data_IF_413264843881
#
_entry.id   IF_413264843881
#
_cell.length_a   1.000
_cell.length_b   1.000
_cell.length_c   1.000
_cell.angle_alpha   90.00
_cell.angle_beta   90.00
_cell.angle_gamma   90.00
#
_symmetry.space_group_name_H-M   'P 1'
#
loop_
_entity.id
_entity.type
_entity.pdbx_description
1 polymer ?
#
# COMPACT_ATOMS: atom_id res chain seq x y z
N UNK A 1 -3.50 -35.82 25.37
CA UNK A 1 -2.76 -35.17 25.48
C UNK A 1 -1.32 -35.42 24.66
N UNK A 2 -1.00 -34.35 23.44
CA UNK A 2 -0.20 -34.93 22.35
C UNK A 2 1.27 -35.09 22.97
N UNK A 3 1.98 -36.24 23.28
CA UNK A 3 3.08 -35.34 23.87
C UNK A 3 4.16 -35.06 23.48
N UNK A 4 5.02 -34.17 23.87
CA UNK A 4 5.85 -33.17 23.45
C UNK A 4 7.42 -34.33 23.09
N UNK A 5 7.62 -33.60 21.62
CA UNK A 5 8.93 -33.95 21.12
C UNK A 5 10.24 -35.16 21.86
N UNK A 6 10.16 -35.96 22.00
CA UNK A 6 11.58 -36.32 22.99
C UNK A 6 12.34 -37.03 22.20
N UNK A 7 13.82 -36.49 22.92
CA UNK A 7 14.88 -37.04 22.48
C UNK A 7 15.94 -37.43 23.22
N UNK A 8 16.79 -38.27 23.12
CA UNK A 8 18.03 -38.93 24.20
C UNK A 8 18.97 -39.25 23.87
N UNK A 9 19.91 -39.14 24.18
CA UNK A 9 21.21 -40.18 23.53
C UNK A 9 21.06 -41.71 23.99
N UNK A 10 21.79 -42.44 22.78
CA UNK A 10 21.72 -43.51 22.90
C UNK A 10 22.68 -44.22 23.88
N UNK A 11 22.74 -45.41 24.54
CA UNK A 11 23.33 -45.76 25.32
C UNK A 11 25.00 -46.31 24.83
N UNK A 12 25.59 -45.57 24.41
CA UNK A 12 26.83 -45.29 23.80
C UNK A 12 27.29 -43.93 23.88
N UNK A 13 26.73 -43.00 24.16
CA UNK A 13 26.84 -41.48 24.70
C UNK A 13 27.08 -40.75 23.20
N UNK A 14 27.00 -41.24 22.08
CA UNK A 14 27.42 -40.56 20.84
C UNK A 14 26.00 -40.21 19.77
N UNK A 15 25.38 -40.79 19.95
CA UNK A 15 24.22 -40.90 19.01
C UNK A 15 23.10 -40.68 19.44
N UNK A 16 22.47 -39.98 18.67
CA UNK A 16 21.15 -38.97 18.83
C UNK A 16 19.91 -39.87 18.68
N UNK A 17 18.97 -40.08 19.18
CA UNK A 17 18.07 -40.79 18.98
C UNK A 17 16.59 -39.76 18.97
N UNK A 18 14.94 -40.30 18.31
CA UNK A 18 14.56 -39.37 18.45
C UNK A 18 13.33 -40.27 18.39
N UNK A 19 12.15 -40.38 19.34
CA UNK A 19 11.08 -41.09 19.18
C UNK A 19 10.20 -40.56 18.47
N UNK A 20 9.51 -41.68 17.89
CA UNK A 20 8.40 -42.18 16.84
C UNK A 20 7.03 -42.11 17.20
N UNK A 21 6.01 -40.92 17.58
CA UNK A 21 4.89 -40.41 18.07
C UNK A 21 4.63 -41.82 17.19
N UNK A 22 4.69 -42.17 15.79
CA UNK A 22 3.17 -43.53 15.07
C UNK A 22 3.51 -45.23 15.57
N UNK A 23 4.84 -45.14 15.47
CA UNK A 23 5.70 -46.57 15.96
C UNK A 23 5.80 -46.66 17.26
N UNK A 24 6.11 -45.82 18.07
CA UNK A 24 6.09 -45.89 19.44
C UNK A 24 7.77 -46.57 19.76
N UNK A 25 8.52 -46.17 18.54
CA UNK A 25 9.69 -46.66 19.05
C UNK A 25 10.61 -45.62 18.90
N UNK A 26 12.24 -45.81 19.67
CA UNK A 26 13.19 -44.84 19.53
C UNK A 26 13.64 -45.30 17.98
N UNK A 27 14.14 -44.29 16.83
CA UNK A 27 15.05 -44.42 16.21
C UNK A 27 15.96 -43.04 15.96
N UNK A 28 17.26 -44.29 15.65
CA UNK A 28 18.59 -42.66 15.42
C UNK A 28 17.99 -41.26 14.41
N UNK A 29 18.09 -40.16 14.69
CA UNK A 29 18.06 -39.19 14.12
C UNK A 29 17.78 -38.97 12.51
N UNK A 30 18.51 -39.81 11.52
CA UNK A 30 18.50 -39.75 10.28
C UNK A 30 17.24 -39.93 10.05
N UNK A 31 16.54 -41.40 10.37
CA UNK A 31 15.21 -41.65 10.58
C UNK A 31 13.86 -40.80 10.56
N UNK A 32 14.16 -39.04 10.61
CA UNK A 32 13.42 -38.07 10.45
C UNK A 32 13.59 -37.38 9.81
N UNK A 33 12.47 -36.70 8.79
CA UNK A 33 13.16 -35.88 8.10
C UNK A 33 12.75 -34.44 9.05
N UNK A 34 13.54 -33.58 8.41
CA UNK A 34 14.14 -31.96 9.28
C UNK A 34 12.95 -30.92 9.18
N UNK A 35 12.55 -30.10 9.85
CA UNK A 35 11.65 -28.87 9.30
C UNK A 35 11.64 -27.39 9.95
N UNK A 36 12.55 -26.71 9.50
CA UNK A 36 12.47 -25.53 10.51
C UNK A 36 13.71 -25.92 11.71
N UNK A 37 14.70 -26.49 11.65
CA UNK A 37 15.78 -27.09 12.21
C UNK A 37 15.40 -28.07 13.41
N UNK A 38 14.25 -28.88 13.26
CA UNK A 38 13.49 -29.75 14.11
C UNK A 38 12.75 -30.93 13.72
N UNK A 39 13.35 -32.04 14.42
CA UNK A 39 13.08 -33.64 13.83
C UNK A 39 11.16 -33.62 14.22
N UNK A 40 10.90 -33.90 12.72
CA UNK A 40 9.44 -34.22 12.65
C UNK A 40 9.16 -35.89 13.54
N UNK A 41 7.87 -35.25 14.12
CA UNK A 41 7.58 -36.23 15.42
C UNK A 41 7.21 -37.50 15.03
N UNK A 42 7.21 -38.00 13.45
CA UNK A 42 6.92 -39.53 13.32
C UNK A 42 8.17 -39.80 12.34
N UNK A 43 8.55 -40.50 12.75
CA UNK A 43 10.03 -41.55 11.33
C UNK A 43 9.56 -41.77 9.84
N UNK A 44 10.49 -41.95 9.18
CA UNK A 44 10.36 -41.73 7.66
C UNK A 44 9.38 -42.90 7.10
N UNK A 45 9.63 -43.73 7.76
CA UNK A 45 8.60 -45.33 7.16
C UNK A 45 7.27 -44.94 7.86
N UNK A 46 7.03 -44.55 8.66
CA UNK A 46 5.63 -44.19 9.13
C UNK A 46 4.99 -42.96 8.57
N UNK A 47 5.98 -42.41 8.14
CA UNK A 47 5.29 -41.04 7.19
C UNK A 47 4.90 -41.49 5.77
N UNK A 48 5.99 -42.00 5.28
CA UNK A 48 5.34 -43.00 3.71
C UNK A 48 4.11 -43.94 4.07
N UNK A 49 4.21 -45.26 5.19
CA UNK A 49 3.02 -45.90 4.88
C UNK A 49 1.91 -45.21 5.39
N UNK A 50 1.85 -44.00 6.19
CA UNK A 50 0.76 -42.94 6.34
C UNK A 50 0.02 -41.87 5.33
N UNK A 51 1.38 -41.67 4.84
CA UNK A 51 1.35 -40.70 3.54
C UNK A 51 1.37 -41.18 2.21
N UNK A 52 2.07 -42.62 2.24
CA UNK A 52 2.29 -43.11 0.83
C UNK A 52 3.52 -42.70 0.73
N UNK A 53 4.65 -43.81 0.00
CA UNK A 53 5.97 -43.45 -0.91
C UNK A 53 5.35 -42.45 -2.21
N UNK A 54 5.55 -41.33 -2.12
CA UNK A 54 5.20 -40.16 -3.24
C UNK A 54 5.25 -41.04 -4.74
N UNK A 55 3.90 -41.42 -4.79
CA UNK A 55 3.12 -42.11 -6.09
C UNK A 55 2.70 -41.07 -6.16
N UNK A 56 2.73 -40.33 -7.48
CA UNK A 56 2.44 -39.26 -7.82
C UNK A 56 0.85 -39.44 -8.44
N UNK A 57 0.24 -41.12 -7.86
CA UNK A 57 -1.09 -41.04 -8.15
C UNK A 57 -2.08 -40.12 -7.46
N UNK A 58 -2.34 -39.16 -7.63
CA UNK A 58 -3.29 -38.24 -7.17
C UNK A 58 -5.01 -38.72 -8.16
N UNK A 59 -6.06 -38.67 -7.06
CA UNK A 59 -6.83 -40.11 -7.16
C UNK A 59 -7.65 -38.76 -8.58
N UNK A 60 -8.70 -39.18 -9.18
CA UNK A 60 -8.86 -39.15 -10.28
C UNK A 60 -9.94 -37.75 -10.30
N UNK A 61 -10.41 -37.15 -9.43
CA UNK A 61 -11.24 -36.43 -8.93
C UNK A 61 -10.59 -35.67 -8.13
N UNK A 62 -8.96 -35.78 -7.71
CA UNK A 62 -7.87 -34.62 -7.41
C UNK A 62 -7.42 -34.19 -8.69
N UNK A 63 -7.18 -34.67 -9.61
CA UNK A 63 -6.93 -34.58 -11.04
C UNK A 63 -7.36 -33.85 -11.54
N UNK A 64 -9.01 -34.18 -11.84
CA UNK A 64 -9.58 -33.16 -12.41
C UNK A 64 -10.19 -32.23 -11.67
N UNK A 65 -10.27 -31.63 -10.51
CA UNK A 65 -10.23 -30.62 -9.36
C UNK A 65 -8.76 -29.54 -9.61
N UNK A 66 -7.86 -30.32 -10.10
CA UNK A 66 -6.59 -29.78 -10.36
C UNK A 66 -6.52 -28.90 -11.89
N UNK A 67 -7.13 -30.01 -12.71
CA UNK A 67 -7.31 -29.17 -14.33
C UNK A 67 -8.23 -28.11 -14.21
N UNK A 68 -9.55 -28.19 -13.76
CA UNK A 68 -10.71 -27.42 -13.61
C UNK A 68 -9.61 -25.88 -12.81
N UNK A 69 -9.01 -26.36 -11.26
CA UNK A 69 -8.40 -24.72 -11.20
C UNK A 69 -7.64 -24.32 -11.86
N UNK A 70 -6.73 -25.11 -12.63
CA UNK A 70 -5.78 -24.55 -14.11
C UNK A 70 -6.63 -23.61 -14.97
N UNK A 71 -7.54 -24.16 -15.32
CA UNK A 71 -7.92 -23.79 -16.48
C UNK A 71 -8.88 -22.40 -15.98
N UNK A 72 -9.68 -22.18 -14.45
CA UNK A 72 -9.73 -21.22 -14.63
C UNK A 72 -8.84 -20.27 -14.35
N UNK A 73 -8.02 -20.47 -13.72
CA UNK A 73 -6.32 -19.81 -13.74
C UNK A 73 -6.18 -19.07 -15.18
N UNK A 74 -5.92 -19.64 -16.17
CA UNK A 74 -5.71 -19.64 -17.47
C UNK A 74 -6.94 -18.30 -17.62
N UNK A 75 -8.49 -18.94 -17.48
CA UNK A 75 -9.10 -17.91 -18.20
C UNK A 75 -8.97 -16.76 -17.07
N UNK A 76 -8.80 -16.28 -15.86
CA UNK A 76 -8.65 -15.07 -14.89
C UNK A 76 -7.65 -14.65 -15.80
N UNK A 77 -6.30 -14.68 -16.43
CA UNK A 77 -5.03 -14.75 -16.66
C UNK A 77 -5.53 -13.99 -17.94
N UNK A 78 -6.43 -14.89 -19.20
CA UNK A 78 -6.83 -13.70 -20.49
C UNK A 78 -7.84 -12.68 -20.18
N UNK A 79 -8.47 -12.47 -19.06
CA UNK A 79 -9.39 -11.53 -18.55
C UNK A 79 -9.00 -10.52 -19.08
N UNK A 80 -9.26 -9.42 -20.17
CA UNK A 80 -9.30 -8.30 -20.45
C UNK A 80 -9.42 -7.18 -19.15
N UNK A 81 -8.71 -6.56 -18.77
CA UNK A 81 -8.34 -5.60 -17.79
C UNK A 81 -8.13 -4.06 -18.23
N UNK A 82 -8.64 -3.15 -18.58
CA UNK A 82 -8.32 -1.53 -18.33
C UNK A 82 -7.01 -0.92 -17.44
N UNK A 83 -6.05 -0.99 -18.29
CA UNK A 83 -5.36 -0.20 -17.28
C UNK A 83 -5.68 1.35 -16.57
N UNK A 84 -5.22 0.93 -15.40
CA UNK A 84 -5.50 2.90 -14.73
C UNK A 84 -4.03 3.91 -15.39
N UNK A 85 -3.43 3.57 -16.02
CA UNK A 85 -2.34 4.04 -15.69
C UNK A 85 -2.30 4.74 -17.26
N UNK A 86 -3.18 4.11 -18.34
CA UNK A 86 -2.79 4.67 -20.12
C UNK A 86 -4.09 4.42 -20.74
N UNK A 87 -5.00 3.53 -20.14
CA UNK A 87 -6.49 3.13 -20.39
C UNK A 87 -6.16 2.25 -21.47
N UNK A 88 -5.23 1.49 -22.06
CA UNK A 88 -5.36 0.23 -22.95
C UNK A 88 -5.70 -0.85 -21.97
N UNK A 89 -6.55 -1.52 -22.95
CA UNK A 89 -7.51 -2.94 -22.65
C UNK A 89 -6.14 -3.97 -22.69
N UNK A 90 -5.97 -4.65 -21.75
CA UNK A 90 -4.93 -5.72 -22.35
C UNK A 90 -5.58 -7.09 -21.18
N UNK A 91 -4.56 -8.21 -21.78
CA UNK A 91 -5.23 -9.78 -20.94
C UNK A 91 -4.23 -9.02 -19.22
N UNK A 92 -5.20 -9.56 -18.72
CA UNK A 92 -5.07 -9.69 -17.09
C UNK A 92 -3.32 -10.47 -16.74
N UNK A 93 -2.97 -11.02 -17.41
CA UNK A 93 -1.72 -11.60 -17.33
C UNK A 93 -0.35 -10.59 -17.56
N UNK A 94 -0.41 -9.23 -18.37
CA UNK A 94 0.12 -8.04 -18.75
C UNK A 94 0.76 -7.38 -17.24
N UNK A 95 -0.12 -7.52 -16.42
CA UNK A 95 -0.35 -6.88 -15.13
C UNK A 95 0.57 -6.97 -14.25
N UNK A 96 0.96 -8.27 -14.51
CA UNK A 96 1.90 -9.35 -12.89
C UNK A 96 3.61 -8.43 -13.11
N UNK A 97 3.53 -8.22 -12.18
CA UNK A 97 4.86 -7.88 -11.94
C UNK A 97 5.81 -7.99 -11.06
N UNK A 98 6.51 -8.68 -11.57
CA UNK A 98 8.24 -10.01 -10.84
C UNK A 98 8.72 -9.49 -9.70
N UNK A 99 8.92 -8.03 -9.61
CA UNK A 99 9.85 -7.59 -8.19
C UNK A 99 8.81 -7.78 -7.13
N UNK A 100 6.83 -7.26 -7.15
CA UNK A 100 6.63 -7.65 -6.43
C UNK A 100 5.63 -8.78 -6.40
N UNK A 101 6.23 -9.43 -6.86
CA UNK A 101 4.83 -10.90 -7.22
C UNK A 101 3.71 -10.89 -7.07
N UNK A 102 3.36 -9.59 -8.03
CA UNK A 102 1.87 -9.37 -7.80
C UNK A 102 1.31 -8.73 -8.98
N UNK A 103 0.04 -8.74 -9.11
CA UNK A 103 -0.71 -8.23 -10.54
C UNK A 103 -1.25 -6.78 -10.04
N UNK A 104 -0.83 -5.65 -10.38
CA UNK A 104 -0.88 -4.40 -10.25
C UNK A 104 -2.57 -4.18 -11.09
N UNK A 105 -2.93 -2.67 -10.60
CA UNK A 105 -3.97 -2.40 -11.57
C UNK A 105 -3.65 -1.62 -13.00
N UNK A 106 -2.19 -1.87 -13.25
CA UNK A 106 -1.31 -0.95 -14.28
C UNK A 106 -0.29 -1.96 -15.21
N UNK A 107 -0.76 -2.02 -16.55
CA UNK A 107 0.11 -2.64 -16.92
C UNK A 107 1.61 -2.31 -17.53
N UNK A 108 1.44 -0.40 -17.99
CA UNK A 108 2.88 -0.08 -18.03
C UNK A 108 3.47 0.15 -17.08
N UNK A 109 4.79 -0.91 -16.99
CA UNK A 109 5.64 0.14 -15.83
C UNK A 109 5.62 1.83 -15.54
N UNK A 110 5.20 2.45 -15.20
CA UNK A 110 5.35 3.81 -14.74
C UNK A 110 7.08 3.71 -14.79
N UNK A 111 7.99 3.09 -15.11
CA UNK A 111 8.89 3.34 -15.98
C UNK A 111 8.76 4.03 -17.56
N UNK A 112 8.67 5.24 -17.60
CA UNK A 112 8.85 6.17 -18.51
C UNK A 112 9.73 4.99 -19.44
N UNK A 113 9.81 5.51 -21.00
CA UNK A 113 10.99 4.63 -21.55
C UNK A 113 11.91 5.86 -21.45
N UNK A 114 13.13 5.68 -21.81
CA UNK A 114 14.42 6.88 -21.77
C UNK A 114 14.46 7.89 -22.14
N UNK A 115 13.93 7.49 -23.87
CA UNK A 115 13.07 8.92 -24.30
C UNK A 115 12.28 9.50 -24.07
N UNK A 116 11.10 8.80 -23.19
CA UNK A 116 10.18 10.06 -22.29
C UNK A 116 11.20 10.24 -21.58
N UNK A 117 11.60 10.08 -20.44
CA UNK A 117 12.28 10.58 -19.72
C UNK A 117 13.24 11.76 -20.49
N UNK A 118 13.81 11.87 -21.33
CA UNK A 118 15.10 12.59 -21.89
C UNK A 118 14.40 13.90 -22.32
N UNK A 119 13.08 13.76 -23.55
CA UNK A 119 11.59 14.56 -23.38
C UNK A 119 11.17 15.22 -22.95
N UNK A 120 10.72 14.42 -21.16
CA UNK A 120 10.32 15.38 -20.30
C UNK A 120 11.12 16.07 -19.85
N UNK A 121 12.88 15.76 -19.52
CA UNK A 121 13.76 16.57 -19.08
C UNK A 121 14.04 18.05 -20.16
N UNK A 122 14.10 18.02 -21.12
CA UNK A 122 14.37 18.71 -22.15
C UNK A 122 13.18 19.73 -21.94
N UNK A 123 11.93 19.38 -22.32
CA UNK A 123 11.04 19.92 -22.27
C UNK A 123 10.31 20.62 -20.42
N UNK A 124 11.23 19.81 -19.65
CA UNK A 124 10.72 20.53 -18.40
C UNK A 124 9.57 20.61 -17.89
N UNK A 125 8.79 19.15 -18.57
CA UNK A 125 7.79 18.97 -17.92
C UNK A 125 7.44 17.00 -17.98
N UNK A 126 6.68 16.78 -16.55
CA UNK A 126 6.38 15.82 -16.18
C UNK A 126 4.75 14.89 -15.88
N UNK A 127 4.47 13.89 -16.52
CA UNK A 127 3.13 13.45 -16.20
C UNK A 127 3.12 13.29 -14.84
N UNK A 128 2.05 13.31 -14.02
CA UNK A 128 1.51 12.65 -12.43
C UNK A 128 1.38 11.58 -12.88
N UNK A 129 1.59 10.37 -11.41
CA UNK A 129 1.60 9.12 -11.93
C UNK A 129 0.07 9.02 -11.01
N UNK A 130 -0.68 9.84 -10.11
CA UNK A 130 -1.85 9.89 -9.47
C UNK A 130 -2.93 10.51 -10.87
N UNK A 131 -2.79 11.65 -11.01
CA UNK A 131 -3.67 12.58 -11.44
C UNK A 131 -3.48 12.51 -13.33
N UNK A 132 -2.53 12.00 -13.50
CA UNK A 132 -1.94 11.69 -15.28
C UNK A 132 -1.83 12.98 -16.35
N UNK A 133 -1.66 14.09 -15.16
CA UNK A 133 -1.55 15.36 -15.92
C UNK A 133 -0.50 15.35 -16.02
N UNK A 134 0.10 16.23 -17.40
CA UNK A 134 1.64 16.46 -17.52
C UNK A 134 1.68 17.91 -17.28
N UNK A 135 2.88 18.33 -16.38
CA UNK A 135 2.88 19.55 -15.22
C UNK A 135 4.56 19.69 -15.73
N UNK A 136 5.10 21.22 -15.30
CA UNK A 136 5.79 21.49 -15.29
C UNK A 136 6.75 20.89 -13.88
N UNK A 137 8.38 20.59 -14.33
CA UNK A 137 9.08 19.87 -13.15
C UNK A 137 8.93 20.23 -12.19
N UNK A 138 8.68 22.20 -11.11
CA UNK A 138 8.27 22.52 -10.32
C UNK A 138 7.07 22.44 -9.97
N UNK A 139 6.30 21.94 -10.69
CA UNK A 139 4.90 21.03 -9.95
C UNK A 139 5.52 19.91 -9.26
N UNK A 140 6.65 19.47 -8.91
CA UNK A 140 7.33 18.06 -8.40
C UNK A 140 8.34 18.19 -7.19
N UNK A 141 7.94 17.61 -5.80
CA UNK A 141 9.08 17.56 -5.07
C UNK A 141 10.36 16.82 -5.66
N UNK A 142 11.33 17.11 -5.40
CA UNK A 142 12.89 16.64 -5.47
C UNK A 142 13.24 15.03 -5.09
N UNK A 143 13.56 14.00 -5.69
CA UNK A 143 13.60 13.11 -5.52
C UNK A 143 15.31 12.25 -5.85
N UNK A 144 16.01 12.48 -5.05
CA UNK A 144 17.48 11.84 -5.24
C UNK A 144 17.55 10.46 -5.74
N UNK A 145 16.85 9.78 -5.87
CA UNK A 145 16.55 8.07 -6.93
C UNK A 145 15.96 8.35 -7.96
N UNK A 146 14.96 9.09 -8.09
CA UNK A 146 14.54 9.20 -9.71
C UNK A 146 15.28 9.51 -10.34
N UNK A 147 15.29 9.00 -11.91
CA UNK A 147 15.78 9.53 -12.89
C UNK A 147 16.03 11.13 -13.37
N UNK A 148 15.08 11.34 -13.51
CA UNK A 148 14.45 12.85 -13.51
C UNK A 148 14.63 13.80 -12.66
N UNK A 149 15.35 12.83 -11.45
CA UNK A 149 15.57 13.96 -10.09
C UNK A 149 14.12 14.50 -9.57
N UNK A 150 12.89 13.87 -10.15
CA UNK A 150 11.73 14.38 -9.22
C UNK A 150 10.61 13.11 -9.12
N UNK A 151 10.13 13.10 -7.97
CA UNK A 151 9.08 12.40 -7.37
C UNK A 151 7.98 11.85 -8.31
N UNK A 152 7.18 10.68 -8.45
CA UNK A 152 6.03 10.56 -9.73
C UNK A 152 4.70 11.29 -9.29
N UNK A 153 4.83 11.44 -8.54
CA UNK A 153 3.72 12.21 -7.78
C UNK A 153 3.45 13.88 -8.19
N UNK A 154 2.73 14.81 -8.28
CA UNK A 154 2.78 16.20 -8.42
C UNK A 154 2.79 16.73 -6.77
N UNK A 155 3.42 17.76 -6.32
CA UNK A 155 3.29 18.36 -5.34
C UNK A 155 1.46 18.30 -4.34
N UNK A 156 0.22 18.49 -5.43
CA UNK A 156 -0.75 18.30 -5.04
C UNK A 156 -1.31 16.76 -4.61
N UNK A 157 -1.30 16.22 -5.37
CA UNK A 157 -0.96 14.55 -5.44
C UNK A 157 -0.48 14.22 -4.60
N UNK A 158 0.23 14.30 -3.92
CA UNK A 158 1.19 14.39 -2.68
C UNK A 158 0.53 14.50 -1.32
N UNK A 159 0.19 16.32 -0.97
CA UNK A 159 -0.40 16.36 -0.07
C UNK A 159 -1.85 15.80 -0.33
N UNK A 160 -2.22 15.49 -0.94
CA UNK A 160 -3.69 14.44 -0.78
C UNK A 160 -3.58 13.04 -0.15
N UNK A 161 -2.52 12.57 -0.71
CA UNK A 161 -2.44 11.37 -0.84
C UNK A 161 -1.85 11.15 0.99
N UNK A 162 -0.94 12.32 1.43
CA UNK A 162 -0.43 11.72 2.50
C UNK A 162 -1.71 12.47 3.40
N UNK A 163 -2.84 12.79 3.30
CA UNK A 163 -4.23 13.04 3.67
C UNK A 163 -5.22 12.04 4.14
N UNK A 164 -5.53 10.93 2.64
CA UNK A 164 -6.41 9.79 2.63
C UNK A 164 -5.56 8.82 3.36
N UNK A 165 -4.23 8.92 3.51
CA UNK A 165 -3.01 7.57 4.16
C UNK A 165 -2.02 8.11 4.79
N UNK A 166 -3.09 8.21 6.16
CA UNK A 166 -1.91 8.55 7.40
C UNK A 166 -1.25 7.47 7.71
N UNK A 167 0.14 7.87 8.42
CA UNK A 167 0.69 6.63 8.74
C UNK A 167 0.52 6.45 10.29
N UNK A 168 -0.11 7.35 10.68
CA UNK A 168 -0.89 7.13 12.53
C UNK A 168 -2.67 6.11 12.31
N UNK A 169 -1.71 5.19 13.20
CA UNK A 169 -2.85 4.10 13.42
C UNK A 169 -3.79 5.01 14.54
N UNK A 170 -4.04 5.69 14.99
CA UNK A 170 -5.38 5.84 15.44
C UNK A 170 -5.95 6.78 14.90
N UNK A 171 -5.46 7.90 13.86
CA UNK A 171 -5.96 8.65 13.33
C UNK A 171 -6.94 7.93 12.46
N UNK A 172 -6.42 7.32 11.37
CA UNK A 172 -6.47 6.31 10.46
C UNK A 172 -7.92 5.53 11.47
N UNK A 173 -8.41 5.10 12.05
CA UNK A 173 -8.91 4.58 12.83
C UNK A 173 -10.53 5.85 12.86
N UNK A 174 -10.04 6.77 13.23
CA UNK A 174 -11.35 7.89 13.28
C UNK A 174 -11.61 7.94 11.93
N UNK A 175 -10.65 8.33 10.77
CA UNK A 175 -10.87 8.01 9.72
C UNK A 175 -11.87 7.72 9.30
N UNK A 176 -11.53 5.72 9.28
CA UNK A 176 -12.37 4.76 8.63
C UNK A 176 -13.73 4.59 9.86
N UNK A 177 -13.75 5.43 10.51
CA UNK A 177 -15.11 5.07 11.42
C UNK A 177 -16.27 6.26 11.15
N UNK A 178 -15.49 7.47 10.30
CA UNK A 178 -16.36 8.62 9.83
C UNK A 178 -16.32 8.71 8.25
N UNK A 179 -15.85 8.10 7.64
CA UNK A 179 -15.48 8.45 5.98
C UNK A 179 -16.78 7.50 5.31
N UNK A 180 -17.13 8.37 4.28
CA UNK A 180 -18.56 8.12 3.79
C UNK A 180 -18.13 7.70 2.39
N UNK A 181 -16.27 7.71 2.13
CA UNK A 181 -15.99 7.33 0.77
C UNK A 181 -16.01 8.72 -0.17
N UNK A 182 -16.61 9.55 0.57
CA UNK A 182 -16.62 10.81 -0.98
C UNK A 182 -14.77 11.77 -0.94
N UNK A 183 -14.37 11.23 -0.01
CA UNK A 183 -12.86 11.67 0.15
C UNK A 183 -11.58 10.79 -0.71
N UNK A 184 -11.26 11.55 -1.95
CA UNK A 184 -10.32 10.44 -2.85
C UNK A 184 -9.04 11.41 -3.09
N UNK A 185 -8.01 11.04 -3.79
CA UNK A 185 -6.96 11.46 -3.57
C UNK A 185 -7.00 12.03 -4.64
N UNK A 186 -8.10 11.94 -6.20
CA UNK A 186 -8.11 12.96 -7.07
C UNK A 186 -9.06 14.30 -6.48
N UNK A 187 -10.26 13.93 -5.87
CA UNK A 187 -10.63 15.35 -5.46
C UNK A 187 -9.48 16.05 -4.44
N UNK A 188 -9.34 16.03 -3.85
CA UNK A 188 -8.46 16.64 -2.74
C UNK A 188 -7.45 17.42 -3.80
N UNK A 189 -6.80 16.50 -4.77
CA UNK A 189 -5.58 16.89 -5.30
C UNK A 189 -6.38 18.42 -6.41
N UNK A 190 -7.28 18.08 -6.83
CA UNK A 190 -8.13 19.03 -7.68
C UNK A 190 -8.58 19.85 -7.01
N UNK A 191 -9.25 20.18 -5.76
CA UNK A 191 -9.21 21.17 -4.21
C UNK A 191 -8.53 21.63 -4.13
N UNK A 192 -6.84 21.37 -4.29
CA UNK A 192 -5.89 22.02 -4.11
C UNK A 192 -5.46 22.70 -5.28
N UNK A 193 -5.41 21.98 -6.74
CA UNK A 193 -5.11 22.79 -7.70
C UNK A 193 -5.90 23.87 -7.92
N UNK A 194 -6.91 23.68 -7.74
CA UNK A 194 -8.26 24.65 -8.10
C UNK A 194 -8.62 26.12 -7.10
N UNK A 195 -7.81 25.86 -5.99
CA UNK A 195 -8.08 26.72 -4.57
C UNK A 195 -6.25 27.89 -4.97
N UNK A 196 -6.68 28.89 -5.38
CA UNK A 196 -5.24 29.98 -5.60
C UNK A 196 -5.34 30.78 -4.53
N UNK A 197 -6.31 31.12 -3.32
CA UNK A 197 -6.12 32.12 -2.30
C UNK A 197 -7.02 31.60 -1.25
N UNK A 198 -6.11 32.00 0.12
CA UNK A 198 -6.87 31.32 1.24
C UNK A 198 -8.04 32.33 1.46
N UNK A 199 -9.09 31.84 1.82
CA UNK A 199 -10.51 32.43 2.12
C UNK A 199 -10.62 33.48 3.50
N UNK A 200 -9.48 32.33 4.27
CA UNK A 200 -9.15 33.64 5.34
C UNK A 200 -8.78 34.49 5.81
N UNK A 201 -7.41 34.96 4.68
CA UNK A 201 -6.35 35.75 5.15
C UNK A 201 -6.04 36.47 3.50
N UNK A 202 -6.81 36.25 2.22
CA UNK A 202 -6.79 36.40 1.36
C UNK A 202 -5.10 36.21 0.32
N UNK A 203 -4.44 35.25 1.26
CA UNK A 203 -2.93 35.12 0.68
C UNK A 203 -3.08 34.29 -0.29
N UNK A 204 -2.29 34.14 -1.25
CA UNK A 204 -2.29 33.81 -2.64
C UNK A 204 -0.83 32.22 -2.36
N UNK A 205 -1.68 31.13 -2.29
CA UNK A 205 -1.43 30.39 -1.63
C UNK A 205 -0.60 29.16 -2.66
N UNK A 206 0.73 28.59 -2.29
CA UNK A 206 1.85 28.21 -2.89
C UNK A 206 1.88 26.57 -2.80
N UNK A 207 2.71 25.83 -2.91
CA UNK A 207 3.18 24.74 -2.83
C UNK A 207 4.81 24.38 -3.16
N UNK A 208 5.29 25.25 -2.30
CA UNK A 208 6.81 25.49 -2.09
C UNK A 208 7.79 24.40 -1.13
N UNK A 209 8.65 24.42 -1.28
CA UNK A 209 9.58 23.70 -0.69
C UNK A 209 10.96 25.35 -0.38
N UNK A 210 11.25 25.43 0.55
CA UNK A 210 10.78 25.15 2.01
C UNK A 210 9.68 25.29 1.91
N UNK A 211 8.99 24.52 2.95
CA UNK A 211 7.54 25.15 3.44
C UNK A 211 7.44 26.59 3.93
N UNK A 212 6.44 27.37 3.83
CA UNK A 212 6.41 28.52 3.97
C UNK A 212 4.79 28.73 4.78
N UNK A 213 4.25 29.70 5.75
CA UNK A 213 3.04 29.70 6.04
C UNK A 213 2.13 30.43 4.94
N UNK A 214 2.31 30.63 3.68
CA UNK A 214 1.81 30.23 2.39
C UNK A 214 1.15 28.67 1.65
N UNK A 215 1.73 27.83 2.49
CA UNK A 215 1.78 26.50 1.34
C UNK A 215 0.15 26.22 1.66
N UNK A 216 -0.79 25.47 0.86
CA UNK A 216 -1.62 24.98 1.01
C UNK A 216 -1.89 24.07 1.79
N UNK A 217 -2.63 23.63 2.57
CA UNK A 217 -3.04 22.92 3.46
C UNK A 217 -4.49 22.13 3.81
N UNK A 218 -4.68 20.90 3.53
CA UNK A 218 -6.24 20.03 3.84
C UNK A 218 -6.31 20.14 5.50
N UNK A 219 -7.59 20.65 5.60
CA UNK A 219 -7.99 20.80 6.90
C UNK A 219 -9.61 20.62 7.11
N UNK A 220 -10.19 19.88 8.24
CA UNK A 220 -11.49 19.59 8.58
C UNK A 220 -12.25 20.90 9.30
N UNK A 221 -12.99 21.45 9.09
CA UNK A 221 -14.02 22.46 9.61
C UNK A 221 -14.10 21.91 10.97
N UNK A 222 -14.85 21.03 11.13
CA UNK A 222 -14.76 20.59 12.40
C UNK A 222 -13.66 19.38 12.60
N UNK A 223 -12.63 19.71 13.53
CA UNK A 223 -11.69 18.58 13.99
C UNK A 223 -11.82 17.47 13.91
N UNK A 224 -11.19 16.32 13.57
CA UNK A 224 -11.68 14.94 13.73
C UNK A 224 -11.43 14.72 15.30
N UNK A 225 -10.54 15.25 16.15
CA UNK A 225 -10.95 15.52 18.01
C UNK A 225 -12.21 16.12 18.60
N UNK A 226 -12.91 16.62 17.75
CA UNK A 226 -14.19 17.16 18.26
C UNK A 226 -15.22 16.68 17.60
N UNK A 227 -15.07 15.31 17.46
CA UNK A 227 -16.75 14.47 16.48
C UNK A 227 -16.40 15.24 15.30
N UNK A 228 -15.62 15.70 14.81
CA UNK A 228 -15.58 15.92 12.70
C UNK A 228 -15.86 14.64 12.12
N UNK A 229 -16.26 14.66 11.25
CA UNK A 229 -16.35 13.62 9.85
C UNK A 229 -15.33 13.82 8.93
N UNK A 230 -14.69 12.76 8.29
CA UNK A 230 -13.89 12.65 7.71
C UNK A 230 -14.54 12.58 6.04
N UNK A 231 -15.49 13.29 5.53
CA UNK A 231 -16.48 13.72 4.06
C UNK A 231 -16.02 15.05 3.89
N UNK A 232 -16.36 15.06 2.41
CA UNK A 232 -16.09 16.20 1.30
C UNK A 232 -16.50 17.14 2.29
N UNK A 233 -17.59 17.65 2.49
CA UNK A 233 -18.36 18.77 3.05
C UNK A 233 -17.88 19.16 4.31
N UNK A 234 -16.79 18.28 4.89
CA UNK A 234 -16.14 18.89 6.04
C UNK A 234 -14.60 19.42 6.05
N UNK A 235 -14.32 19.47 4.61
CA UNK A 235 -12.60 19.61 4.04
C UNK A 235 -12.62 20.99 3.87
N UNK A 236 -12.19 21.27 4.00
CA UNK A 236 -11.34 23.19 3.38
C UNK A 236 -9.89 23.14 3.17
N UNK A 237 -9.68 23.85 1.61
CA UNK A 237 -8.48 24.61 1.70
C UNK A 237 -8.29 26.00 2.35
N UNK A 238 -6.86 26.03 2.83
CA UNK A 238 -6.15 26.79 3.77
C UNK A 238 -4.60 26.72 3.58
N UNK A 239 -4.50 28.15 3.91
CA UNK A 239 -2.61 28.16 3.86
C UNK A 239 -2.35 27.61 5.81
N UNK A 240 -1.55 27.29 5.61
CA UNK A 240 -0.70 26.49 6.47
C UNK A 240 -0.30 27.61 7.94
N UNK A 241 -0.84 29.17 7.55
CA UNK A 241 -0.90 29.83 8.48
C UNK A 241 -1.92 30.10 9.48
N UNK A 242 -2.76 29.88 8.55
CA UNK A 242 -4.43 29.99 8.73
C UNK A 242 -4.19 28.46 9.28
N UNK A 243 -3.88 27.63 9.11
CA UNK A 243 -4.86 26.34 9.49
C UNK A 243 -3.70 25.88 10.88
N UNK A 244 -2.56 26.60 11.28
CA UNK A 244 -1.89 26.40 12.77
C UNK A 244 -2.75 27.39 13.65
N UNK A 245 -3.05 28.61 12.82
CA UNK A 245 -3.63 29.34 13.99
C UNK A 245 -5.12 28.88 14.64
N UNK A 246 -5.78 28.17 13.91
CA UNK A 246 -7.00 27.50 13.94
C UNK A 246 -6.99 26.29 14.77
N UNK A 247 -5.80 25.25 14.76
CA UNK A 247 -5.72 24.30 15.79
C UNK A 247 -6.77 23.60 16.28
N UNK A 248 -7.45 23.03 17.03
CA UNK A 248 -8.22 22.41 17.21
C UNK A 248 -9.82 23.45 16.92
N UNK A 249 -9.83 24.50 17.02
CA UNK A 249 -10.93 25.18 16.43
C UNK A 249 -11.92 24.51 15.23
N UNK A 250 -13.13 25.24 15.66
CA UNK A 250 -13.96 24.63 14.70
C UNK A 250 -13.87 25.87 13.70
N UNK A 251 -14.29 25.70 11.97
CA UNK A 251 -13.95 26.93 11.37
C UNK A 251 -14.66 28.37 11.19
N UNK A 252 -15.52 27.84 12.07
CA UNK A 252 -16.97 29.00 12.56
C UNK A 252 -16.14 29.41 13.58
N UNK A 253 -15.94 29.07 14.74
CA UNK A 253 -15.06 29.69 16.02
C UNK A 253 -13.58 30.36 15.83
N UNK A 254 -12.85 29.81 14.70
CA UNK A 254 -11.65 30.86 14.53
C UNK A 254 -11.82 31.74 13.39
N UNK A 255 -13.04 32.22 12.66
CA UNK A 255 -13.39 32.93 11.87
C UNK A 255 -13.85 34.09 12.50
N UNK A 256 -14.85 34.20 13.70
CA UNK A 256 -15.01 34.98 14.49
C UNK A 256 -14.11 35.19 15.97
N UNK A 257 -12.55 34.86 15.93
CA UNK A 257 -11.88 34.68 16.44
C UNK A 257 -10.90 36.30 15.76
N UNK A 258 -11.21 35.81 14.24
CA UNK A 258 -10.32 36.42 13.61
C UNK A 258 -11.06 37.90 13.30
N UNK A 259 -11.99 38.07 13.00
CA UNK A 259 -13.34 39.11 13.42
C UNK A 259 -12.51 40.60 14.53
N UNK A 260 -13.22 39.47 15.79
CA UNK A 260 -12.51 40.16 16.64
C UNK A 260 -11.16 41.17 16.73
N UNK A 261 -9.87 39.86 16.07
CA UNK A 261 -8.68 40.85 16.28
C UNK A 261 -8.56 41.76 15.01
N UNK A 262 -9.43 42.42 14.37
CA UNK A 262 -8.94 43.38 13.39
C UNK A 262 -8.23 42.96 12.41
N UNK A 263 -7.83 41.49 11.83
CA UNK A 263 -6.91 40.91 11.22
C UNK A 263 -8.27 40.42 10.20
N UNK A 264 -8.36 40.93 8.98
CA UNK A 264 -9.18 40.83 7.82
C UNK A 264 -8.64 40.64 6.62
#
# INVERSE_FOLDING_TARGET
MRKKYEQRLRGDGESLEVYCNSCANWKGYQGFHVVKGRYKSTCKSCHSEKYGKGSGYKSPSHVKKSKEAQQRRKDWLNELQTCTSCNAVKPRKEFYNERQKAYLPYCCSTRRTWEQIETDIKEQMKSCFECGLRLPFDEFSFSPNGRDKKRPYCKCCEAARAKVYSDKPERMEQIRATDDGSITVKILSDMLRNTEHCDHCGVRMTQDYPVTPSNKTIDHDIPLSRDGKHILSNITIMCLGCNSAKQTRTLEEFSKVKKKMGRV
#
